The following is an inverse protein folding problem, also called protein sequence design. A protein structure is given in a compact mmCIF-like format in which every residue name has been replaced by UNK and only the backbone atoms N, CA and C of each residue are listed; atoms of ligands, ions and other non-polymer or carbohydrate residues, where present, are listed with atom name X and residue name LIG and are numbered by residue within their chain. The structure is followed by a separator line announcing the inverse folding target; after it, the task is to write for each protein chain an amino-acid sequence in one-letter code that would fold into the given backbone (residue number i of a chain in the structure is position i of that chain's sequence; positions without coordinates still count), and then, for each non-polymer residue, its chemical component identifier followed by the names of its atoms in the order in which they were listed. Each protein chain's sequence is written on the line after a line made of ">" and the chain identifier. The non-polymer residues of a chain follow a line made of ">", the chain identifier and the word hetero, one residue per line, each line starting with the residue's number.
data_IF_289493217358
#
_entry.id   IF_289493217358
#
_cell.length_a   1.000
_cell.length_b   1.000
_cell.length_c   1.000
_cell.angle_alpha   90.00
_cell.angle_beta   90.00
_cell.angle_gamma   90.00
#
_symmetry.space_group_name_H-M   'P 1'
#
loop_
_entity.id
_entity.type
_entity.pdbx_description
1 polymer ?
#
# COMPACT_ATOMS: atom_id res chain seq x y z
N UNK A 1 24.05 -1.23 -7.44
CA UNK A 1 22.88 -0.89 -7.86
C UNK A 1 21.69 -2.02 -7.68
N UNK A 2 20.65 -2.06 -7.00
CA UNK A 2 19.46 -3.24 -7.35
C UNK A 2 18.93 -3.71 -8.69
N UNK A 3 18.33 -4.89 -8.21
CA UNK A 3 18.04 -5.43 -9.69
C UNK A 3 16.36 -5.25 -9.94
N UNK A 4 16.02 -5.64 -10.93
CA UNK A 4 14.06 -5.36 -10.88
C UNK A 4 13.73 -6.65 -10.07
N UNK A 5 12.84 -6.50 -8.91
CA UNK A 5 12.21 -7.93 -8.29
C UNK A 5 11.66 -8.77 -9.19
N UNK A 6 10.93 -8.03 -10.38
CA UNK A 6 9.91 -8.94 -10.95
C UNK A 6 10.84 -10.24 -11.94
N UNK A 7 11.76 -9.47 -12.37
CA UNK A 7 12.89 -9.95 -13.01
C UNK A 7 13.73 -10.97 -12.53
N UNK A 8 14.04 -10.54 -11.10
CA UNK A 8 14.72 -11.74 -10.10
C UNK A 8 14.11 -13.03 -9.82
N UNK A 9 13.03 -12.69 -9.28
CA UNK A 9 12.43 -13.84 -9.51
C UNK A 9 11.67 -14.62 -10.70
N UNK A 10 11.54 -13.66 -11.53
CA UNK A 10 10.92 -14.21 -12.83
C UNK A 10 9.98 -15.01 -12.86
N UNK A 11 8.95 -15.29 -12.41
CA UNK A 11 7.85 -16.03 -12.22
C UNK A 11 6.43 -15.12 -11.76
N UNK A 12 5.71 -15.12 -13.00
CA UNK A 12 4.33 -14.20 -12.83
C UNK A 12 3.49 -14.89 -12.55
N UNK A 13 3.37 -16.18 -12.45
CA UNK A 13 2.19 -17.20 -11.86
C UNK A 13 2.31 -17.13 -9.94
N UNK A 14 3.67 -17.35 -9.63
CA UNK A 14 3.50 -16.72 -8.46
C UNK A 14 3.96 -15.85 -7.75
N UNK A 15 3.68 -14.65 -8.59
CA UNK A 15 3.51 -13.11 -8.15
C UNK A 15 2.01 -13.30 -7.76
N UNK A 16 1.15 -13.64 -8.44
CA UNK A 16 0.11 -13.29 -8.89
C UNK A 16 -0.98 -14.27 -7.81
N UNK A 17 -0.22 -15.59 -7.81
CA UNK A 17 -1.22 -16.66 -7.14
C UNK A 17 -0.27 -16.68 -6.20
N UNK A 18 0.87 -16.71 -5.97
CA UNK A 18 1.57 -16.89 -4.70
C UNK A 18 1.94 -15.40 -3.49
N UNK A 19 2.47 -14.68 -3.89
CA UNK A 19 3.00 -13.51 -3.53
C UNK A 19 2.00 -12.66 -3.30
N UNK A 20 1.39 -11.97 -3.82
CA UNK A 20 0.10 -11.47 -3.55
C UNK A 20 -1.03 -11.92 -2.41
N UNK A 21 -1.61 -12.85 -3.08
CA UNK A 21 -2.87 -13.96 -1.93
C UNK A 21 -2.03 -14.13 -0.18
N UNK A 22 -0.32 -14.27 -0.51
CA UNK A 22 0.03 -14.79 0.97
C UNK A 22 0.56 -13.45 1.81
N UNK A 23 0.54 -12.22 1.22
CA UNK A 23 0.48 -10.82 1.44
C UNK A 23 -0.77 -10.26 2.10
N UNK A 24 -1.79 -10.54 1.08
CA UNK A 24 -3.04 -10.16 1.38
C UNK A 24 -3.57 -11.07 3.01
N UNK A 25 -3.62 -12.04 2.42
CA UNK A 25 -4.11 -13.16 3.87
C UNK A 25 -3.43 -13.56 4.85
N UNK A 26 -2.20 -12.56 5.36
CA UNK A 26 -1.21 -12.86 6.39
C UNK A 26 -1.72 -12.45 7.53
N UNK A 27 -2.54 -11.60 7.60
CA UNK A 27 -3.16 -11.10 9.09
C UNK A 27 -3.51 -12.77 9.52
N UNK A 28 -4.87 -13.11 8.72
CA UNK A 28 -5.57 -14.32 8.82
C UNK A 28 -5.08 -15.70 8.99
N UNK A 29 -3.90 -15.47 8.55
CA UNK A 29 -2.72 -16.62 9.07
C UNK A 29 -2.24 -16.61 9.87
N UNK A 30 -1.86 -15.20 10.23
CA UNK A 30 -1.38 -15.02 12.09
C UNK A 30 -2.59 -15.30 13.15
N UNK A 31 -4.38 -15.27 13.15
CA UNK A 31 -4.76 -15.62 13.80
C UNK A 31 -5.24 -17.10 13.87
N UNK A 32 -5.20 -17.51 12.83
CA UNK A 32 -5.03 -19.31 12.66
C UNK A 32 -3.62 -19.50 13.31
N UNK A 33 -2.60 -19.08 13.18
CA UNK A 33 -1.53 -19.87 13.91
C UNK A 33 -1.43 -19.58 15.15
N UNK A 34 -1.53 -18.55 15.65
CA UNK A 34 -1.86 -18.12 17.34
C UNK A 34 -2.95 -17.91 17.99
N UNK A 35 -4.20 -18.61 17.29
CA UNK A 35 -5.50 -17.40 18.32
C UNK A 35 -5.70 -16.27 18.74
N UNK A 36 -5.15 -15.15 17.93
CA UNK A 36 -5.14 -14.01 18.22
C UNK A 36 -4.23 -13.09 17.17
N UNK A 37 -4.76 -11.98 17.09
CA UNK A 37 -4.39 -10.88 15.59
C UNK A 37 -2.60 -10.87 16.23
N UNK A 38 -2.72 -10.07 14.79
CA UNK A 38 -0.84 -9.81 14.83
C UNK A 38 -0.42 -8.47 15.26
N UNK A 39 -1.10 -8.34 16.47
CA UNK A 39 -0.71 -7.05 17.45
C UNK A 39 1.07 -6.17 17.20
N UNK A 40 1.58 -7.22 18.19
CA UNK A 40 3.12 -6.64 17.85
C UNK A 40 3.25 -6.30 16.91
N UNK A 41 3.16 -6.84 15.91
CA UNK A 41 4.53 -6.94 14.40
C UNK A 41 3.24 -5.46 13.43
N UNK A 42 1.79 -5.24 14.05
CA UNK A 42 0.93 -4.19 14.01
C UNK A 42 1.70 -2.94 14.77
N UNK A 43 2.25 -2.79 15.80
CA UNK A 43 2.31 -1.95 16.44
C UNK A 43 3.56 -1.38 16.02
N UNK A 44 4.54 -2.44 15.91
CA UNK A 44 6.18 -2.10 14.67
C UNK A 44 6.01 -0.87 13.52
N UNK A 45 4.95 -2.03 12.80
CA UNK A 45 4.33 -1.30 11.74
C UNK A 45 4.21 -0.03 11.52
N UNK A 46 3.13 0.41 12.88
CA UNK A 46 2.59 2.09 13.50
C UNK A 46 4.23 2.79 13.81
N UNK A 47 4.77 2.32 14.34
CA UNK A 47 6.41 3.22 14.40
C UNK A 47 6.92 3.36 13.50
N UNK A 48 7.50 2.17 12.80
CA UNK A 48 7.94 2.74 11.50
C UNK A 48 7.48 3.54 10.19
N UNK A 49 6.31 3.66 10.60
CA UNK A 49 5.04 4.38 9.89
C UNK A 49 5.60 5.69 10.19
N UNK A 50 5.57 6.02 12.08
CA UNK A 50 5.35 8.01 12.17
C UNK A 50 6.91 7.88 12.28
N UNK A 51 8.13 6.99 12.81
CA UNK A 51 9.36 7.40 12.34
C UNK A 51 9.91 7.24 11.37
N UNK A 52 9.53 7.10 9.96
CA UNK A 52 9.88 6.81 8.76
C UNK A 52 9.11 8.37 8.17
N UNK A 53 7.62 8.64 8.17
CA UNK A 53 7.28 9.88 8.02
C UNK A 53 8.31 11.19 8.37
N UNK A 54 8.29 11.44 10.24
CA UNK A 54 8.98 12.22 10.77
C UNK A 54 11.03 12.48 10.07
N UNK A 55 11.20 11.29 10.38
CA UNK A 55 12.63 11.20 10.11
C UNK A 55 13.20 11.40 8.43
N UNK A 56 12.70 11.12 7.78
CA UNK A 56 12.43 10.53 6.21
C UNK A 56 13.02 9.12 5.83
N UNK A 57 12.51 8.80 4.59
CA UNK A 57 12.87 7.60 4.15
C UNK A 57 14.56 7.97 3.55
N UNK A 58 15.18 6.70 3.43
CA UNK A 58 16.74 6.79 3.57
C UNK A 58 16.83 7.18 1.66
N UNK A 59 17.74 7.78 1.15
CA UNK A 59 18.08 7.90 -0.70
C UNK A 59 18.41 6.61 -0.98
N UNK A 60 17.46 7.18 -2.53
CA UNK A 60 16.78 6.51 -3.29
C UNK A 60 16.03 4.88 -3.23
N UNK A 61 15.25 5.08 -1.71
CA UNK A 61 13.96 4.12 -1.29
C UNK A 61 13.07 5.10 -1.26
N UNK A 62 11.97 3.91 -1.08
CA UNK A 62 10.60 4.63 -0.57
C UNK A 62 9.62 3.79 0.46
N UNK A 63 8.59 4.51 0.73
CA UNK A 63 7.44 3.47 1.97
C UNK A 63 6.00 3.72 1.06
N UNK A 64 5.69 2.96 1.84
CA UNK A 64 3.92 2.88 1.39
C UNK A 64 3.41 3.66 2.37
N UNK A 65 2.47 4.85 1.94
CA UNK A 65 1.74 5.35 3.30
C UNK A 65 0.14 5.76 2.46
N UNK A 66 -0.78 5.17 3.65
CA UNK A 66 -2.30 5.66 3.37
C UNK A 66 -2.54 7.07 3.29
N UNK A 67 -3.09 7.91 2.13
CA UNK A 67 -2.72 9.30 2.17
C UNK A 67 -4.05 9.89 1.16
N UNK A 68 -4.25 10.82 1.45
CA UNK A 68 -5.57 11.57 0.20
C UNK A 68 -4.53 11.63 -0.81
N UNK A 69 -5.52 10.56 -2.20
CA UNK A 69 -5.05 11.29 -3.70
C UNK A 69 -5.14 12.16 -3.88
N UNK A 70 -4.12 12.59 -4.82
CA UNK A 70 -4.29 13.93 -5.70
C UNK A 70 -4.53 13.79 -7.02
N UNK A 71 -5.27 12.63 -7.68
CA UNK A 71 -5.24 12.16 -8.79
C UNK A 71 -4.48 10.77 -9.13
N UNK A 72 -2.78 11.55 -8.78
CA UNK A 72 -1.86 10.64 -8.79
C UNK A 72 -2.11 9.63 -9.15
N UNK A 73 -1.69 8.43 -9.96
CA UNK A 73 -1.92 7.17 -10.53
C UNK A 73 -3.12 6.66 -11.28
N UNK A 74 -4.41 8.16 -11.25
CA UNK A 74 -5.65 7.36 -11.60
C UNK A 74 -6.69 6.76 -10.38
N UNK A 75 -5.86 7.52 -9.28
CA UNK A 75 -6.76 7.40 -8.21
C UNK A 75 -7.30 8.54 -7.88
N UNK A 76 -9.39 8.31 -7.72
CA UNK A 76 -10.03 9.24 -7.62
C UNK A 76 -9.36 10.48 -6.14
N UNK A 77 -9.51 11.68 -6.68
CA UNK A 77 -8.85 12.87 -5.45
C UNK A 77 -10.07 12.47 -4.72
N UNK A 78 -8.77 12.50 -2.90
CA UNK A 78 -9.47 12.77 -1.91
C UNK A 78 -9.64 11.25 -0.93
N UNK A 79 -9.95 10.53 -2.04
CA UNK A 79 -9.54 9.25 -1.49
C UNK A 79 -8.76 8.42 -0.51
N UNK A 80 -8.37 8.40 0.46
CA UNK A 80 -7.45 7.69 1.25
C UNK A 80 -7.11 6.45 0.47
N UNK A 81 -5.56 6.46 -0.16
CA UNK A 81 -5.04 5.03 -0.39
C UNK A 81 -3.97 5.13 -0.23
N UNK A 82 -3.10 3.93 -0.36
CA UNK A 82 -1.93 3.93 -0.40
C UNK A 82 -0.68 4.11 -1.60
N UNK A 83 0.01 4.66 -1.25
CA UNK A 83 1.32 5.35 -2.50
C UNK A 83 2.60 5.16 -1.86
N UNK A 84 3.40 4.41 -3.23
CA UNK A 84 4.73 4.89 -2.72
C UNK A 84 5.22 6.33 -2.75
N UNK A 85 5.54 6.71 -1.63
CA UNK A 85 6.08 8.31 -1.01
C UNK A 85 7.36 8.12 -0.60
N UNK A 86 8.24 9.45 -0.61
CA UNK A 86 9.16 9.51 -0.02
C UNK A 86 9.02 10.51 1.04
N UNK A 87 9.51 10.22 1.91
CA UNK A 87 9.41 11.25 2.96
C UNK A 87 10.48 12.18 3.26
N UNK A 88 10.66 13.26 4.12
CA UNK A 88 11.40 14.56 4.02
C UNK A 88 11.25 15.65 5.02
N UNK A 89 11.64 15.83 6.13
CA UNK A 89 11.29 16.67 7.12
C UNK A 89 9.80 17.05 7.88
N UNK A 90 9.21 15.95 7.67
CA UNK A 90 7.97 15.45 8.17
C UNK A 90 7.04 15.88 7.13
N UNK A 91 7.41 15.80 5.61
CA UNK A 91 6.34 16.10 4.74
C UNK A 91 6.81 14.65 3.75
N UNK A 92 5.59 13.92 3.41
CA UNK A 92 5.37 12.85 2.42
C UNK A 92 5.37 13.26 0.99
N UNK A 93 6.15 12.61 -0.36
CA UNK A 93 5.85 13.45 -1.58
C UNK A 93 5.80 12.16 -2.35
N UNK A 94 3.89 11.53 -3.19
CA UNK A 94 3.83 10.52 -3.80
C UNK A 94 5.39 10.47 -4.83
N UNK A 95 6.19 9.43 -4.74
CA UNK A 95 6.85 9.12 -6.17
C UNK A 95 6.33 9.09 -7.25
N UNK A 96 6.65 10.02 -8.17
CA UNK A 96 5.76 10.16 -9.54
C UNK A 96 6.69 9.58 -10.55
N UNK A 97 6.10 9.12 -11.82
CA UNK A 97 6.60 8.25 -13.17
C UNK A 97 6.98 7.09 -12.86
N UNK A 98 6.37 6.45 -12.58
CA UNK A 98 6.51 5.25 -12.06
C UNK A 98 5.52 4.44 -13.20
N UNK A 99 6.41 3.32 -14.31
CA UNK A 99 5.60 2.21 -15.12
C UNK A 99 4.26 1.89 -14.50
N UNK A 100 3.16 1.70 -14.62
CA UNK A 100 1.99 0.82 -14.41
C UNK A 100 1.81 0.01 -15.80
N UNK A 101 2.07 -0.77 -15.58
CA UNK A 101 1.77 -2.09 -16.62
C UNK A 101 0.23 -2.63 -16.07
N UNK A 102 -0.25 -3.53 -17.05
CA UNK A 102 -2.00 -3.93 -17.04
C UNK A 102 -1.96 -4.65 -16.24
N UNK A 103 -1.25 -5.32 -15.49
CA UNK A 103 -1.38 -6.58 -14.67
C UNK A 103 -1.69 -5.60 -13.43
N UNK A 104 -0.91 -4.80 -12.99
CA UNK A 104 -0.68 -3.75 -11.89
C UNK A 104 -1.67 -2.96 -11.85
N UNK A 105 -1.89 -2.51 -13.26
CA UNK A 105 -3.63 -1.22 -13.49
C UNK A 105 -4.67 -1.99 -12.83
N UNK A 106 -5.21 -3.24 -13.73
CA UNK A 106 -6.78 -4.20 -12.76
C UNK A 106 -6.03 -4.36 -11.41
N UNK A 107 -5.18 -4.73 -10.59
CA UNK A 107 -5.03 -4.75 -9.16
C UNK A 107 -5.07 -3.42 -8.64
N UNK A 108 -4.97 -2.00 -9.11
CA UNK A 108 -5.02 -0.87 -8.15
C UNK A 108 -6.13 -0.30 -8.67
N UNK A 109 -7.06 -0.59 -9.66
CA UNK A 109 -7.95 -0.04 -9.85
C UNK A 109 -9.43 -1.08 -9.62
N UNK A 110 -9.00 -2.62 -8.85
CA UNK A 110 -9.81 -2.98 -8.42
C UNK A 110 -9.83 -2.63 -6.49
N UNK A 111 -8.60 -2.31 -6.46
CA UNK A 111 -8.64 -2.14 -4.43
C UNK A 111 -8.94 -0.59 -4.48
N UNK A 112 -9.40 0.48 -5.37
CA UNK A 112 -9.46 1.86 -5.37
C UNK A 112 -11.22 1.71 -5.70
N UNK A 113 -11.78 0.87 -6.58
CA UNK A 113 -12.91 0.71 -6.78
C UNK A 113 -13.91 0.67 -4.90
N UNK A 114 -13.24 -0.48 -4.51
CA UNK A 114 -13.42 -0.72 -3.42
C UNK A 114 -13.47 0.63 -1.87
N UNK A 115 -12.22 1.22 -2.12
CA UNK A 115 -12.21 1.88 -1.71
C UNK A 115 -13.43 3.53 -1.61
N UNK A 116 -13.48 3.50 -3.07
CA UNK A 116 -14.97 4.25 -3.24
C UNK A 116 -15.76 3.84 -2.88
N UNK A 117 -16.26 2.38 -2.90
CA UNK A 117 -17.85 1.96 -2.44
C UNK A 117 -17.57 2.09 -0.85
N UNK A 118 -16.33 2.31 -0.01
CA UNK A 118 -16.47 2.57 1.16
C UNK A 118 -16.42 3.89 2.12
N UNK A 119 -16.34 4.59 1.01
CA UNK A 119 -16.63 6.04 1.05
C UNK A 119 -18.08 6.32 0.76
N UNK A 120 -18.53 6.12 -0.18
CA UNK A 120 -19.82 6.46 -0.58
C UNK A 120 -21.12 5.30 0.61
N UNK A 121 -20.55 4.24 0.76
CA UNK A 121 -20.88 3.54 2.33
C UNK A 121 -21.06 4.64 3.66
N UNK A 122 -20.00 5.10 3.79
CA UNK A 122 -19.65 6.25 4.70
C UNK A 122 -20.63 7.52 4.40
N UNK A 123 -20.91 7.92 3.57
CA UNK A 123 -21.24 8.85 3.42
C UNK A 123 -22.71 9.18 2.96
N UNK A 124 -23.38 7.97 2.68
CA UNK A 124 -24.92 7.45 3.11
C UNK A 124 -24.89 7.75 4.53
N UNK A 125 -24.32 6.92 5.56
CA UNK A 125 -24.30 7.23 7.01
C UNK A 125 -24.11 8.77 7.21
N UNK A 126 -23.90 10.26 6.68
CA UNK A 126 -23.53 11.06 7.15
C UNK A 126 -22.36 11.14 7.90
N UNK A 127 -21.47 10.46 7.91
CA UNK A 127 -19.99 10.45 8.38
C UNK A 127 -19.15 11.28 7.68
N UNK A 128 -19.38 11.71 6.62
CA UNK A 128 -18.96 12.68 5.43
C UNK A 128 -19.51 13.56 4.46
#
# INVERSE_FOLDING_TARGET
>A
AGKNAAEVVNDEVWLADTFIPTVAKRGAAIIEARGASSAASAANAAIDHVHTWVNGTADGDWTSMGIPSDGSYGVPEGIISSFPVTTKDGKYEIVQGLDINEFSRKRIDASVQELTEERDAVRELGLI
#
